data_IF_611470963924
#
_entry.id   IF_611470963924
#
_cell.length_a   1.000
_cell.length_b   1.000
_cell.length_c   1.000
_cell.angle_alpha   90.00
_cell.angle_beta   90.00
_cell.angle_gamma   90.00
#
_symmetry.space_group_name_H-M   'P 1'
#
loop_
_entity.id
_entity.type
_entity.pdbx_description
1 polymer ?
#
# COMPACT_ATOMS: atom_id res chain seq x y z
N UNK A 1 -21.14 5.67 23.82
CA UNK A 1 -20.71 6.67 23.55
C UNK A 1 -21.58 6.88 21.73
N UNK A 2 -21.57 5.67 20.95
CA UNK A 2 -22.75 5.91 19.85
C UNK A 2 -23.89 6.36 20.52
N UNK A 3 -24.42 6.04 21.47
CA UNK A 3 -26.18 6.44 21.98
C UNK A 3 -25.89 8.19 22.29
N UNK A 4 -24.91 8.72 22.73
CA UNK A 4 -25.06 9.87 22.63
C UNK A 4 -25.30 10.82 21.98
N UNK A 5 -24.70 9.74 20.17
CA UNK A 5 -24.99 10.92 19.31
C UNK A 5 -26.37 10.49 18.96
N UNK A 6 -27.25 9.85 19.52
CA UNK A 6 -28.64 10.11 18.78
C UNK A 6 -28.93 10.61 19.87
N UNK A 7 -28.39 11.23 20.82
CA UNK A 7 -29.39 12.12 22.04
C UNK A 7 -29.12 13.62 21.33
N UNK A 8 -27.69 13.81 20.85
CA UNK A 8 -27.28 14.76 21.01
C UNK A 8 -27.83 15.97 19.55
N UNK A 9 -28.46 14.64 18.39
CA UNK A 9 -29.07 15.39 17.93
C UNK A 9 -30.72 15.85 17.44
N UNK A 10 -31.14 14.73 18.55
CA UNK A 10 -32.52 15.14 18.44
C UNK A 10 -32.63 16.35 19.34
N UNK A 11 -31.91 16.27 20.35
CA UNK A 11 -32.18 17.33 21.42
C UNK A 11 -30.95 18.79 21.47
N UNK A 12 -32.27 19.89 21.13
CA UNK A 12 -31.24 20.38 21.03
C UNK A 12 -30.86 21.71 22.22
N UNK A 13 -29.82 21.58 22.77
CA UNK A 13 -29.18 21.63 24.47
C UNK A 13 -28.43 22.88 24.12
N UNK A 14 -28.89 24.00 22.75
CA UNK A 14 -28.58 25.44 23.43
C UNK A 14 -28.99 26.37 24.03
N UNK A 15 -28.51 26.84 24.97
CA UNK A 15 -28.34 27.45 26.07
C UNK A 15 -28.69 27.09 27.96
N UNK A 16 -27.97 25.97 27.72
CA UNK A 16 -27.35 25.29 29.07
C UNK A 16 -26.36 24.76 29.58
N UNK A 17 -25.82 26.19 30.25
CA UNK A 17 -23.83 26.66 30.17
C UNK A 17 -23.46 24.98 30.71
N UNK A 18 -24.00 24.16 31.69
CA UNK A 18 -23.65 23.04 32.13
C UNK A 18 -23.35 21.69 30.81
N UNK A 19 -24.41 21.89 30.05
CA UNK A 19 -24.51 21.08 29.27
C UNK A 19 -23.65 21.12 28.51
N UNK A 20 -23.16 22.62 27.94
CA UNK A 20 -22.69 23.34 26.62
C UNK A 20 -20.90 22.56 27.23
N UNK A 21 -20.19 22.75 27.99
CA UNK A 21 -19.50 22.25 28.88
C UNK A 21 -19.23 21.28 28.87
N UNK A 22 -20.21 20.02 29.53
CA UNK A 22 -19.90 18.48 29.07
C UNK A 22 -19.94 17.91 27.92
N UNK A 23 -21.14 18.65 26.99
CA UNK A 23 -20.93 18.24 25.38
C UNK A 23 -18.94 18.71 25.26
N UNK A 24 -18.74 19.91 25.37
CA UNK A 24 -17.45 19.79 25.18
C UNK A 24 -16.02 19.39 25.02
N UNK A 25 -16.49 18.79 26.75
CA UNK A 25 -15.53 17.84 27.33
C UNK A 25 -15.63 16.46 26.60
N UNK A 26 -16.57 15.88 26.22
CA UNK A 26 -17.06 14.46 25.48
C UNK A 26 -16.43 15.00 24.00
N UNK A 27 -16.57 15.40 22.98
CA UNK A 27 -16.17 15.71 22.20
C UNK A 27 -14.04 16.03 22.30
N UNK A 28 -13.89 16.50 23.14
CA UNK A 28 -12.47 16.43 22.90
C UNK A 28 -12.14 15.02 23.96
N UNK A 29 -12.50 14.86 24.57
CA UNK A 29 -12.01 13.24 25.14
C UNK A 29 -12.09 12.29 23.85
N UNK A 30 -13.58 12.20 22.88
CA UNK A 30 -13.69 11.45 21.71
C UNK A 30 -12.26 11.75 20.45
N UNK A 31 -11.75 12.93 20.76
CA UNK A 31 -11.07 13.78 19.93
C UNK A 31 -9.39 12.83 20.38
N UNK A 32 -9.12 13.51 21.58
CA UNK A 32 -8.10 12.60 22.34
C UNK A 32 -7.84 10.81 22.29
N UNK A 33 -9.03 10.70 22.47
CA UNK A 33 -9.16 8.89 22.25
C UNK A 33 -9.34 8.25 20.87
N UNK A 34 -9.37 8.86 19.51
CA UNK A 34 -9.09 8.78 18.41
C UNK A 34 -7.84 8.96 17.71
N UNK A 35 -7.10 9.81 18.42
CA UNK A 35 -5.84 10.61 18.12
C UNK A 35 -4.61 8.96 18.37
N UNK A 36 -4.75 8.70 19.92
CA UNK A 36 -4.06 8.27 20.67
C UNK A 36 -4.27 6.62 20.00
N UNK A 37 -5.93 6.10 19.54
CA UNK A 37 -6.11 4.67 18.79
C UNK A 37 -5.32 4.82 17.51
N UNK A 38 -5.23 5.92 17.23
CA UNK A 38 -5.10 6.05 16.11
C UNK A 38 -3.25 5.81 15.64
N UNK A 39 -2.70 5.96 17.02
CA UNK A 39 -1.05 5.93 17.14
C UNK A 39 -0.87 4.78 17.56
N UNK A 40 -1.72 3.85 18.48
CA UNK A 40 -1.84 2.51 18.63
C UNK A 40 -1.87 1.79 17.38
N UNK A 41 -2.83 1.95 16.00
CA UNK A 41 -3.12 1.45 14.77
C UNK A 41 -1.72 1.42 14.18
N UNK A 42 -1.22 2.48 13.69
CA UNK A 42 0.18 2.75 13.14
C UNK A 42 1.08 1.82 13.64
N UNK A 43 1.41 2.10 15.12
CA UNK A 43 2.55 1.30 15.75
C UNK A 43 2.01 -0.27 15.34
N UNK A 44 1.16 -0.78 15.39
CA UNK A 44 0.23 -2.16 15.47
C UNK A 44 0.42 -2.47 13.83
N UNK A 45 0.29 -1.68 12.96
CA UNK A 45 0.59 -1.86 11.40
C UNK A 45 2.11 -1.97 11.29
N UNK A 46 2.80 -1.10 11.67
CA UNK A 46 4.52 -1.09 11.36
C UNK A 46 5.23 -2.10 11.78
N UNK A 47 5.00 -2.80 13.25
CA UNK A 47 5.13 -3.48 13.84
C UNK A 47 4.84 -4.90 13.40
N UNK A 48 3.29 -5.49 12.69
CA UNK A 48 2.62 -6.11 12.25
C UNK A 48 2.17 -6.67 13.61
N UNK A 49 1.94 -6.33 14.81
CA UNK A 49 1.31 -6.25 16.09
C UNK A 49 -0.37 -6.46 15.93
N UNK A 50 -0.44 -7.68 16.36
CA UNK A 50 -1.86 -8.62 15.61
C UNK A 50 -2.78 -7.69 17.63
N UNK A 51 -2.14 -7.89 18.80
CA UNK A 51 -2.76 -7.31 19.69
C UNK A 51 -3.26 -5.98 19.66
N UNK A 52 -2.37 -4.89 19.20
CA UNK A 52 -2.25 -3.58 19.09
C UNK A 52 -3.37 -3.31 18.01
N UNK A 53 -3.50 -3.75 16.35
CA UNK A 53 -4.33 -3.75 16.11
C UNK A 53 -5.92 -4.14 16.04
N UNK A 54 -5.71 -5.15 17.17
CA UNK A 54 -7.40 -5.55 17.46
C UNK A 54 -7.53 -4.61 18.82
N UNK A 55 -6.93 -4.11 19.44
CA UNK A 55 -7.44 -2.75 20.87
C UNK A 55 -7.23 -1.69 19.68
N UNK A 56 -7.30 -1.12 19.11
CA UNK A 56 -7.43 -0.09 17.75
C UNK A 56 -8.65 -0.34 17.19
N UNK A 57 -8.94 -1.78 16.42
CA UNK A 57 -10.10 -1.65 15.89
C UNK A 57 -11.41 -1.56 16.46
N UNK A 58 -11.23 -2.22 17.46
CA UNK A 58 -12.08 -1.93 18.68
C UNK A 58 -12.97 -1.07 19.12
N UNK A 59 -11.54 -0.27 19.31
CA UNK A 59 -12.26 1.59 19.97
C UNK A 59 -12.74 2.16 18.42
N UNK A 60 -12.45 1.54 17.73
CA UNK A 60 -13.00 2.47 16.08
C UNK A 60 -14.48 1.41 15.91
N UNK A 61 -14.39 0.26 15.82
CA UNK A 61 -15.73 0.17 16.37
C UNK A 61 -17.24 0.81 17.01
N UNK A 62 -16.46 0.25 18.45
CA UNK A 62 -17.21 1.20 19.45
C UNK A 62 -17.63 2.60 18.99
N UNK A 63 -16.62 3.48 18.53
CA UNK A 63 -16.98 4.90 17.79
C UNK A 63 -17.41 5.10 16.65
N UNK A 64 -18.04 4.13 16.29
CA UNK A 64 -19.07 3.63 14.72
C UNK A 64 -18.05 4.22 13.54
N UNK A 65 -16.62 4.09 13.55
CA UNK A 65 -15.77 4.99 12.39
C UNK A 65 -14.72 3.66 11.84
N UNK A 66 -15.43 2.36 11.86
CA UNK A 66 -14.65 1.52 11.40
C UNK A 66 -14.06 1.22 10.14
N UNK A 67 -15.29 1.09 9.35
CA UNK A 67 -15.62 1.38 7.65
C UNK A 67 -14.43 2.28 7.61
N UNK A 68 -14.87 4.07 7.56
CA UNK A 68 -14.09 5.21 7.39
C UNK A 68 -12.48 4.52 7.43
N UNK A 69 -12.13 4.55 8.97
CA UNK A 69 -10.67 3.84 9.18
C UNK A 69 -10.15 3.08 8.23
N UNK A 70 -11.13 1.94 7.83
CA UNK A 70 -10.47 0.77 6.88
C UNK A 70 -9.73 1.55 5.52
N UNK A 71 -11.37 2.08 5.11
CA UNK A 71 -10.91 2.81 3.63
C UNK A 71 -9.81 3.61 3.67
N UNK A 72 -10.04 4.42 4.69
CA UNK A 72 -8.41 5.49 4.93
C UNK A 72 -7.01 4.45 4.69
N UNK A 73 -6.97 3.43 5.31
CA UNK A 73 -5.60 2.65 5.72
C UNK A 73 -5.40 2.71 4.07
N UNK A 74 -6.35 2.07 3.32
CA UNK A 74 -5.95 1.11 1.84
C UNK A 74 -5.64 2.41 1.35
N UNK A 75 -6.74 3.48 0.95
CA UNK A 75 -6.25 4.44 0.43
C UNK A 75 -4.43 5.04 0.60
N UNK A 76 -4.34 5.29 1.78
CA UNK A 76 -3.40 6.08 2.39
C UNK A 76 -1.78 4.77 2.03
N UNK A 77 -2.31 3.63 2.39
CA UNK A 77 -1.06 2.50 1.75
C UNK A 77 -0.74 2.60 0.24
N UNK A 78 -2.11 2.50 -0.76
CA UNK A 78 -1.66 2.88 -2.19
C UNK A 78 -0.96 4.35 -2.38
N UNK A 79 -1.21 5.66 -1.69
CA UNK A 79 -0.95 6.68 -2.09
C UNK A 79 0.56 6.42 -1.82
N UNK A 80 0.82 6.17 -0.77
CA UNK A 80 2.23 6.24 -0.15
C UNK A 80 3.21 5.27 -0.96
N UNK A 81 2.74 4.17 -1.36
CA UNK A 81 3.39 3.21 -2.19
C UNK A 81 3.75 4.06 -3.84
N UNK A 82 2.58 4.75 -4.10
CA UNK A 82 2.47 5.52 -4.89
C UNK A 82 3.81 6.43 -5.87
N UNK A 83 3.97 7.23 -4.65
CA UNK A 83 4.52 8.18 -4.40
C UNK A 83 6.32 7.59 -4.19
N UNK A 84 6.48 6.70 -3.64
CA UNK A 84 7.47 5.94 -3.18
C UNK A 84 8.32 5.76 -4.33
N UNK A 85 7.34 5.05 -5.46
CA UNK A 85 7.71 4.50 -6.64
C UNK A 85 8.28 5.22 -7.11
N UNK A 86 7.19 6.71 -7.65
CA UNK A 86 7.60 7.90 -8.55
C UNK A 86 8.99 7.98 -8.01
N UNK A 87 9.18 8.55 -6.57
CA UNK A 87 10.59 8.56 -6.02
C UNK A 87 11.90 7.90 -6.58
N UNK A 88 11.37 6.31 -6.08
CA UNK A 88 12.50 5.63 -6.29
C UNK A 88 12.91 5.48 -8.37
N UNK A 89 12.04 5.58 -8.79
CA UNK A 89 12.40 5.57 -10.73
C UNK A 89 12.74 7.16 -10.54
N UNK A 90 12.88 8.47 -10.34
CA UNK A 90 13.39 9.09 -10.53
C UNK A 90 15.08 9.50 -10.39
N UNK A 91 15.46 8.81 -11.86
CA UNK A 91 16.85 8.79 -11.62
C UNK A 91 17.04 9.60 -12.41
N UNK A 92 16.92 10.18 -12.57
CA UNK A 92 17.18 11.88 -13.64
C UNK A 92 18.43 12.53 -12.41
N UNK A 93 17.85 12.93 -11.28
CA UNK A 93 18.95 13.18 -10.10
C UNK A 93 20.34 12.98 -10.39
N UNK A 94 20.39 11.67 -10.67
CA UNK A 94 21.81 11.22 -10.34
C UNK A 94 22.76 11.16 -11.66
N UNK A 95 22.19 11.70 -12.82
CA UNK A 95 22.84 11.61 -14.13
C UNK A 95 23.61 13.15 -14.36
N UNK A 96 22.87 14.16 -13.09
CA UNK A 96 23.73 15.43 -13.03
C UNK A 96 24.82 15.34 -12.13
N UNK A 97 24.96 14.17 -11.07
CA UNK A 97 26.08 14.27 -10.19
C UNK A 97 27.52 13.93 -10.88
N UNK A 98 28.01 14.97 -11.55
CA UNK A 98 29.82 15.19 -11.55
C UNK A 98 29.84 16.37 -12.53
N UNK A 99 30.76 17.52 -11.28
CA UNK A 99 31.07 18.35 -11.53
C UNK A 99 32.31 18.57 -12.69
N UNK A 100 32.12 19.52 -13.56
CA UNK A 100 33.17 20.02 -14.58
C UNK A 100 34.26 20.42 -13.95
N UNK A 101 34.84 20.21 -13.54
CA UNK A 101 36.31 20.50 -12.20
C UNK A 101 37.58 19.42 -12.53
N UNK A 102 37.97 19.04 -14.21
CA UNK A 102 39.19 18.81 -14.10
C UNK A 102 39.69 18.85 -15.88
N UNK A 103 40.03 19.88 -16.22
CA UNK A 103 40.55 20.35 -17.36
C UNK A 103 41.75 19.00 -17.89
N UNK A 104 41.41 18.90 -18.67
CA UNK A 104 42.52 17.44 -19.73
C UNK A 104 41.59 16.28 -19.72
N UNK A 105 40.66 15.84 -20.12
CA UNK A 105 39.65 14.80 -20.79
C UNK A 105 39.56 14.58 -21.75
N UNK A 106 39.63 14.46 -22.97
CA UNK A 106 38.88 14.32 -23.99
C UNK A 106 38.55 12.95 -24.32
N UNK A 107 37.18 12.79 -23.75
CA UNK A 107 36.24 11.54 -24.30
C UNK A 107 35.08 11.99 -23.15
N UNK A 108 33.73 12.42 -24.05
CA UNK A 108 32.50 12.83 -23.26
C UNK A 108 31.92 10.69 -22.75
N UNK A 109 32.13 10.37 -21.61
CA UNK A 109 31.72 9.00 -21.73
C UNK A 109 30.26 9.17 -21.63
N UNK A 110 29.73 8.14 -22.30
CA UNK A 110 27.85 8.32 -22.68
C UNK A 110 27.62 8.33 -20.86
N UNK A 111 27.16 9.45 -20.38
CA UNK A 111 27.15 9.91 -18.63
C UNK A 111 25.78 8.65 -18.18
N UNK A 112 24.94 8.10 -18.74
CA UNK A 112 23.95 7.02 -18.36
C UNK A 112 23.84 6.14 -18.08
N UNK A 113 24.60 4.77 -18.87
CA UNK A 113 24.89 3.42 -18.53
C UNK A 113 25.98 3.11 -17.86
N UNK A 114 26.24 3.84 -16.84
CA UNK A 114 27.20 3.89 -15.69
C UNK A 114 27.19 2.18 -15.19
N UNK A 115 28.05 1.62 -15.20
CA UNK A 115 27.86 0.47 -13.74
C UNK A 115 27.80 0.95 -12.44
N UNK A 116 27.86 2.25 -12.06
CA UNK A 116 26.59 2.50 -10.86
C UNK A 116 25.44 2.78 -11.18
N UNK A 117 25.04 3.77 -12.30
CA UNK A 117 24.20 3.90 -12.40
C UNK A 117 22.93 2.24 -12.46
N UNK A 118 23.46 1.87 -12.95
CA UNK A 118 22.60 -0.33 -13.17
C UNK A 118 22.39 -0.61 -11.66
N UNK A 119 23.65 -0.63 -10.73
CA UNK A 119 23.42 -0.94 -9.17
C UNK A 119 22.93 -0.39 -8.52
N UNK A 120 22.60 0.73 -8.98
CA UNK A 120 21.81 1.64 -7.72
C UNK A 120 20.25 1.45 -8.59
N UNK A 121 20.22 1.32 -9.98
CA UNK A 121 18.70 0.75 -10.70
C UNK A 121 18.18 -0.19 -9.74
N UNK A 122 19.08 -1.00 -9.92
CA UNK A 122 18.61 -2.77 -9.45
C UNK A 122 18.21 -2.30 -7.76
N UNK A 123 19.26 -1.35 -7.11
CA UNK A 123 18.87 -0.89 -5.51
C UNK A 123 17.72 -0.33 -5.46
N UNK A 124 17.01 0.18 -6.23
CA UNK A 124 15.74 1.18 -6.20
C UNK A 124 14.95 0.09 -7.05
N UNK A 125 14.80 -1.11 -7.62
CA UNK A 125 13.89 -1.85 -7.61
C UNK A 125 14.11 -3.23 -6.72
N UNK A 126 14.93 -3.48 -5.99
CA UNK A 126 14.81 -4.33 -4.54
C UNK A 126 13.70 -3.49 -3.45
N UNK A 127 14.47 -1.94 -3.24
CA UNK A 127 13.55 -1.52 -2.37
C UNK A 127 11.60 -1.40 -2.64
N UNK A 128 11.51 -1.18 -3.69
CA UNK A 128 10.14 -0.69 -4.54
C UNK A 128 9.66 -2.47 -3.68
N UNK A 129 10.47 -3.42 -4.56
CA UNK A 129 9.64 -4.99 -4.30
C UNK A 129 9.49 -5.18 -2.55
N UNK A 130 10.57 -4.61 -1.97
CA UNK A 130 10.05 -4.38 -0.35
C UNK A 130 9.10 -3.49 0.15
N UNK A 131 9.22 -2.61 -0.54
CA UNK A 131 8.19 -1.70 0.33
C UNK A 131 6.78 -2.53 -0.15
N UNK A 132 6.58 -3.02 -1.18
CA UNK A 132 5.48 -3.50 -1.77
C UNK A 132 5.29 -5.21 -0.93
N UNK A 133 6.08 -5.49 -0.94
CA UNK A 133 5.99 -6.41 0.44
C UNK A 133 5.55 -6.22 1.58
N UNK A 134 6.18 -5.47 2.40
CA UNK A 134 5.75 -4.35 3.79
C UNK A 134 4.49 -4.07 3.75
N UNK A 135 3.92 -3.16 2.83
CA UNK A 135 2.19 -2.76 3.04
C UNK A 135 1.15 -4.20 2.30
N UNK A 136 1.86 -5.06 1.49
CA UNK A 136 1.11 -6.69 1.96
C UNK A 136 0.97 -7.07 3.79
N UNK A 137 2.20 -7.43 3.93
CA UNK A 137 2.41 -8.01 4.68
C UNK A 137 1.05 -6.88 6.06
N UNK A 138 1.50 -5.73 6.61
CA UNK A 138 0.40 -5.02 6.97
C UNK A 138 -1.29 -5.39 6.72
N UNK A 139 -1.15 -5.24 5.39
CA UNK A 139 -2.89 -5.21 4.83
C UNK A 139 -3.77 -6.79 5.30
N UNK A 140 -2.50 -7.88 5.07
CA UNK A 140 -2.69 -8.88 5.66
C UNK A 140 -2.91 -9.40 7.09
N UNK A 141 -1.81 -8.89 7.84
CA UNK A 141 -2.12 -8.84 9.25
C UNK A 141 -3.35 -8.22 9.60
N UNK A 142 -3.97 -6.79 8.90
CA UNK A 142 -4.90 -5.57 9.41
C UNK A 142 -6.29 -7.05 9.10
N UNK A 143 -6.44 -7.62 8.04
CA UNK A 143 -7.20 -8.84 7.36
C UNK A 143 -7.43 -9.60 8.19
N UNK A 144 -6.57 -10.49 9.14
CA UNK A 144 -6.72 -11.50 9.46
C UNK A 144 -7.09 -11.31 11.08
N UNK A 145 -6.87 -10.04 11.43
CA UNK A 145 -7.59 -9.25 12.83
C UNK A 145 -9.20 -8.88 12.66
N UNK A 146 -9.37 -8.35 11.59
CA UNK A 146 -10.72 -8.02 10.97
C UNK A 146 -11.81 -9.25 10.73
N UNK A 147 -10.64 -10.21 10.41
CA UNK A 147 -12.07 -11.60 10.12
C UNK A 147 -11.93 -12.44 11.29
N UNK A 148 -10.86 -12.24 12.33
CA UNK A 148 -10.92 -13.36 13.71
C UNK A 148 -11.47 -12.23 14.77
N UNK A 149 -11.47 -11.29 14.80
CA UNK A 149 -11.81 -10.79 16.05
C UNK A 149 -13.39 -10.67 15.93
N UNK A 150 -14.23 -10.90 16.89
CA UNK A 150 -15.76 -10.94 16.99
C UNK A 150 -16.43 -9.63 18.07
N UNK A 151 -16.78 -8.86 17.90
CA UNK A 151 -17.85 -7.99 18.66
C UNK A 151 -18.02 -9.04 19.96
N UNK A 152 -17.84 -8.64 21.31
CA UNK A 152 -18.55 -9.34 22.26
C UNK A 152 -20.04 -8.96 22.66
N UNK A 153 -20.75 -8.18 21.87
CA UNK A 153 -22.17 -7.52 22.60
C UNK A 153 -22.83 -8.10 21.12
N UNK A 154 -22.19 -8.08 19.83
CA UNK A 154 -23.11 -8.06 18.82
C UNK A 154 -23.33 -9.47 17.92
N UNK A 155 -21.73 -10.33 18.26
CA UNK A 155 -21.09 -11.74 17.90
C UNK A 155 -21.22 -11.23 16.25
N UNK A 156 -20.81 -10.29 15.81
CA UNK A 156 -20.40 -10.18 14.37
C UNK A 156 -19.20 -9.83 14.24
N UNK A 157 -18.24 -10.29 13.05
CA UNK A 157 -17.36 -10.12 12.84
C UNK A 157 -17.31 -8.78 12.47
N UNK A 158 -15.68 -8.50 12.81
CA UNK A 158 -15.45 -7.00 12.14
C UNK A 158 -15.86 -6.72 10.52
N UNK A 159 -15.22 -7.90 9.76
CA UNK A 159 -15.55 -8.27 8.42
C UNK A 159 -16.87 -7.87 8.14
N UNK A 160 -18.04 -8.66 8.43
CA UNK A 160 -18.99 -8.59 8.33
C UNK A 160 -19.42 -7.23 8.64
N UNK A 161 -19.21 -6.19 9.38
CA UNK A 161 -20.06 -5.18 9.69
C UNK A 161 -19.30 -4.41 8.72
N UNK A 162 -17.85 -4.61 8.62
CA UNK A 162 -17.42 -3.76 6.91
C UNK A 162 -18.13 -4.14 5.55
N UNK A 163 -18.69 -5.45 5.78
CA UNK A 163 -19.50 -5.82 4.58
C UNK A 163 -20.81 -5.32 4.30
N UNK A 164 -21.59 -4.90 5.60
CA UNK A 164 -22.92 -4.47 5.71
C UNK A 164 -22.61 -2.57 5.21
N UNK A 165 -21.74 -2.28 5.53
CA UNK A 165 -20.88 -1.02 5.06
C UNK A 165 -21.06 -0.48 3.58
N UNK A 166 -20.82 -1.93 2.83
CA UNK A 166 -20.36 -1.83 1.36
C UNK A 166 -18.80 -2.11 0.71
N UNK A 167 -18.45 -2.46 2.29
CA UNK A 167 -17.10 -3.07 1.66
C UNK A 167 -16.88 -4.51 1.34
N UNK A 168 -15.88 -4.34 0.14
CA UNK A 168 -15.99 -5.87 -0.66
C UNK A 168 -15.04 -7.22 0.41
N UNK A 169 -14.33 -6.70 1.30
CA UNK A 169 -13.98 -7.64 2.09
C UNK A 169 -12.47 -7.87 2.00
N UNK A 170 -11.89 -7.66 0.68
CA UNK A 170 -10.96 -8.05 -0.08
C UNK A 170 -9.38 -6.98 0.06
N UNK A 171 -8.89 -6.52 1.44
CA UNK A 171 -8.18 -5.80 1.39
C UNK A 171 -7.02 -5.94 0.77
N UNK A 172 -6.32 -7.49 0.58
CA UNK A 172 -4.91 -7.67 0.26
C UNK A 172 -5.41 -7.52 -1.22
N UNK A 173 -6.01 -8.02 -2.14
CA UNK A 173 -6.06 -8.13 -3.53
C UNK A 173 -6.92 -6.81 -4.62
N UNK A 174 -7.51 -6.01 -3.48
CA UNK A 174 -7.39 -4.41 -3.88
C UNK A 174 -6.32 -3.94 -4.17
N UNK A 175 -5.45 -3.62 -2.67
CA UNK A 175 -4.00 -3.00 -2.67
C UNK A 175 -3.07 -3.75 -3.47
N UNK A 176 -3.23 -5.09 -4.15
CA UNK A 176 -2.41 -5.84 -5.26
C UNK A 176 -2.33 -5.26 -6.36
N UNK A 177 -3.74 -5.45 -7.05
CA UNK A 177 -3.82 -4.71 -8.26
C UNK A 177 -4.04 -3.33 -8.67
N UNK A 178 -3.94 -2.33 -7.52
CA UNK A 178 -3.76 -1.07 -7.49
C UNK A 178 -2.11 -0.55 -7.87
N UNK A 179 -1.69 -1.80 -6.57
CA UNK A 179 -0.20 -1.58 -6.25
C UNK A 179 0.01 -1.93 -8.02
N UNK A 180 0.34 -2.99 -8.72
CA UNK A 180 0.47 -3.37 -10.03
C UNK A 180 0.42 -2.59 -10.82
N UNK A 181 -0.76 -2.36 -10.64
CA UNK A 181 -1.04 -0.80 -12.06
C UNK A 181 -0.22 0.12 -12.21
N UNK A 182 0.04 1.02 -10.97
CA UNK A 182 0.99 1.91 -10.12
C UNK A 182 2.67 1.55 -11.25
N UNK A 183 3.15 0.28 -10.51
CA UNK A 183 3.86 -0.17 -11.16
C UNK A 183 4.20 0.05 -12.28
N UNK A 184 3.55 -0.97 -13.08
CA UNK A 184 3.49 -1.23 -14.48
C UNK A 184 3.13 0.59 -15.15
N UNK A 185 2.46 1.48 -14.61
CA UNK A 185 2.75 2.95 -15.03
C UNK A 185 3.80 3.65 -15.21
N UNK A 186 4.38 3.44 -13.73
CA UNK A 186 5.44 4.22 -13.50
C UNK A 186 7.05 3.21 -14.17
N UNK A 187 6.86 2.38 -14.40
CA UNK A 187 7.86 1.68 -14.64
C UNK A 187 7.67 2.25 -16.72
N UNK A 188 6.68 2.18 -17.18
CA UNK A 188 6.59 2.02 -19.12
C UNK A 188 6.67 3.98 -18.34
N UNK A 189 6.56 4.86 -17.83
CA UNK A 189 6.51 6.59 -18.20
C UNK A 189 8.41 6.49 -18.10
N UNK A 190 8.66 5.66 -16.82
CA UNK A 190 10.31 5.97 -16.75
C UNK A 190 11.02 5.43 -18.31
N UNK A 191 11.09 4.17 -18.21
CA UNK A 191 11.44 3.68 -19.57
C UNK A 191 11.25 4.64 -21.09
N UNK A 192 10.20 5.22 -21.44
CA UNK A 192 10.04 6.06 -22.07
C UNK A 192 10.74 7.44 -21.92
N UNK A 193 11.26 7.93 -20.83
CA UNK A 193 11.95 8.60 -20.81
C UNK A 193 13.48 8.89 -20.39
N UNK A 194 13.67 7.68 -20.57
CA UNK A 194 15.49 7.23 -19.96
C UNK A 194 15.47 6.09 -21.03
N UNK A 195 16.82 6.05 -22.04
CA UNK A 195 16.71 5.05 -23.16
C UNK A 195 17.78 4.23 -22.01
N UNK A 196 18.79 4.78 -21.21
CA UNK A 196 19.18 4.08 -20.32
C UNK A 196 18.94 3.52 -19.16
N UNK A 197 17.91 3.85 -19.20
CA UNK A 197 16.76 2.66 -18.11
C UNK A 197 16.30 1.63 -18.65
N UNK A 198 15.79 1.78 -20.03
CA UNK A 198 15.64 0.90 -20.82
C UNK A 198 15.92 0.23 -21.53
N UNK A 199 17.51 0.15 -21.81
CA UNK A 199 18.57 -0.48 -22.27
C UNK A 199 18.76 -1.45 -20.65
N UNK A 200 19.04 -0.91 -19.92
CA UNK A 200 19.48 -1.78 -18.24
C UNK A 200 17.98 -2.74 -18.09
N UNK A 201 16.75 -2.11 -18.67
CA UNK A 201 16.04 -3.43 -17.84
C UNK A 201 16.33 -4.79 -19.32
N UNK A 202 16.24 -4.20 -20.48
CA UNK A 202 16.13 -5.02 -21.37
C UNK A 202 17.25 -6.00 -21.04
N UNK A 203 18.42 -5.91 -20.63
CA UNK A 203 19.93 -6.51 -21.11
C UNK A 203 19.95 -6.95 -19.56
N UNK A 204 19.11 -7.15 -18.64
CA UNK A 204 19.45 -7.66 -17.24
C UNK A 204 18.19 -8.48 -16.58
N UNK A 205 17.26 -8.67 -17.86
CA UNK A 205 15.90 -9.06 -17.45
C UNK A 205 16.24 -10.51 -16.67
N UNK A 206 16.57 -11.15 -16.51
CA UNK A 206 16.81 -12.32 -15.80
C UNK A 206 17.32 -11.93 -14.61
N UNK A 207 17.65 -11.12 -14.08
CA UNK A 207 17.96 -10.26 -12.59
C UNK A 207 16.24 -9.97 -12.30
N UNK A 208 15.05 -8.99 -12.99
CA UNK A 208 14.54 -9.35 -12.50
C UNK A 208 13.26 -10.08 -12.06
N UNK A 209 13.63 -11.05 -13.17
CA UNK A 209 12.58 -12.14 -13.01
C UNK A 209 12.87 -13.66 -11.61
N UNK A 210 14.20 -13.53 -11.11
CA UNK A 210 14.53 -13.49 -10.11
C UNK A 210 14.37 -12.90 -8.64
N UNK A 211 14.46 -11.60 -8.84
CA UNK A 211 13.49 -10.18 -8.00
C UNK A 211 11.99 -10.59 -7.93
N UNK A 212 11.54 -11.15 -9.09
CA UNK A 212 9.91 -11.10 -8.75
C UNK A 212 9.64 -12.49 -8.48
N UNK A 213 10.44 -13.65 -8.35
CA UNK A 213 10.24 -14.87 -7.98
C UNK A 213 10.08 -14.97 -6.41
N UNK A 214 11.79 -14.06 -6.51
CA UNK A 214 11.69 -14.18 -4.85
C UNK A 214 10.44 -13.60 -3.51
N UNK A 215 10.30 -12.34 -4.64
CA UNK A 215 8.66 -11.66 -3.68
C UNK A 215 7.82 -12.84 -4.00
N UNK A 216 7.36 -13.34 -4.97
CA UNK A 216 6.05 -14.25 -4.58
C UNK A 216 5.98 -15.70 -3.73
N UNK A 217 7.65 -16.07 -3.59
CA UNK A 217 7.64 -17.25 -2.65
C UNK A 217 8.19 -16.47 -1.24
N UNK A 218 8.41 -15.08 -1.15
CA UNK A 218 8.03 -14.46 0.10
C UNK A 218 6.85 -13.86 0.14
N UNK A 219 5.74 -13.70 -0.69
CA UNK A 219 4.28 -13.46 -0.42
C UNK A 219 3.40 -14.78 -0.11
N UNK A 220 4.21 -16.25 -0.57
CA UNK A 220 3.28 -17.08 -0.43
C UNK A 220 3.59 -17.57 0.66
N UNK A 221 4.77 -17.40 1.59
CA UNK A 221 5.48 -17.68 3.19
C UNK A 221 4.22 -17.14 3.88
N UNK A 222 3.99 -16.17 3.55
CA UNK A 222 2.78 -14.92 4.05
C UNK A 222 1.94 -15.54 4.21
N UNK A 223 0.99 -15.75 3.34
CA UNK A 223 0.00 -16.38 2.88
C UNK A 223 -0.22 -17.73 1.71
N UNK A 224 0.14 -19.12 2.28
CA UNK A 224 -0.29 -19.88 1.44
C UNK A 224 -1.24 -19.43 0.03
N UNK A 225 -1.32 -19.65 -1.09
CA UNK A 225 -2.05 -19.64 -2.14
C UNK A 225 -2.25 -18.10 -3.04
N UNK A 226 -1.22 -17.01 -2.48
CA UNK A 226 -0.85 -15.98 -2.89
C UNK A 226 -1.09 -15.27 -4.38
N UNK A 227 -0.52 -16.39 -4.90
CA UNK A 227 -0.76 -16.92 -6.50
C UNK A 227 -2.07 -17.10 -6.90
N UNK A 228 -2.94 -17.47 -6.41
CA UNK A 228 -4.13 -17.72 -6.51
C UNK A 228 -4.67 -16.46 -6.54
N UNK A 229 -4.58 -15.45 -5.75
CA UNK A 229 -5.27 -14.16 -5.88
C UNK A 229 -5.37 -13.63 -7.42
N UNK A 230 -7.02 -13.49 -7.87
CA UNK A 230 -6.76 -13.41 -9.30
C UNK A 230 -6.40 -12.76 -9.94
N UNK A 231 -5.32 -12.77 -10.79
CA UNK A 231 -4.60 -12.12 -11.73
C UNK A 231 -5.58 -11.45 -12.88
N UNK A 232 -6.82 -12.60 -13.35
CA UNK A 232 -7.77 -12.56 -13.83
C UNK A 232 -8.31 -10.99 -13.73
N UNK A 233 -8.44 -10.53 -12.64
CA UNK A 233 -8.82 -9.30 -12.67
C UNK A 233 -7.88 -7.48 -13.32
N UNK A 234 -7.12 -8.61 -13.75
CA UNK A 234 -5.72 -7.13 -14.59
C UNK A 234 -6.56 -7.61 -16.40
N UNK A 235 -6.89 -8.67 -16.35
CA UNK A 235 -7.35 -8.86 -17.84
C UNK A 235 -8.53 -8.66 -18.64
N UNK A 236 -8.77 -7.04 -18.60
CA UNK A 236 -9.79 -6.49 -19.39
C UNK A 236 -8.79 -5.78 -20.93
N UNK A 237 -7.44 -6.06 -20.56
CA UNK A 237 -6.81 -5.50 -22.22
C UNK A 237 -5.84 -6.41 -22.36
N UNK A 238 -5.74 -7.59 -22.24
CA UNK A 238 -4.95 -8.52 -23.12
C UNK A 238 -5.58 -9.82 -23.55
N UNK A 239 -6.55 -9.29 -23.55
CA UNK A 239 -7.59 -10.75 -24.87
C UNK A 239 -6.49 -11.19 -26.05
N UNK A 240 -5.46 -11.30 -26.05
CA UNK A 240 -4.80 -11.99 -27.42
C UNK A 240 -3.55 -12.44 -27.19
N UNK A 241 -3.45 -13.54 -26.10
CA UNK A 241 -2.33 -14.64 -26.08
C UNK A 241 -3.01 -15.93 -25.10
N UNK A 242 -3.51 -16.70 -25.51
CA UNK A 242 -4.02 -17.80 -24.80
C UNK A 242 -2.94 -18.89 -24.25
N UNK A 243 -1.44 -18.67 -24.16
CA UNK A 243 -0.68 -19.67 -24.20
C UNK A 243 0.57 -19.10 -22.47
N UNK A 244 -0.15 -18.22 -21.82
CA UNK A 244 1.36 -18.01 -21.18
C UNK A 244 0.66 -18.43 -19.62
N UNK A 245 1.67 -18.72 -18.70
CA UNK A 245 1.53 -19.27 -17.78
C UNK A 245 1.63 -18.14 -16.41
N UNK A 246 1.01 -18.43 -15.22
CA UNK A 246 0.69 -17.38 -14.60
C UNK A 246 1.80 -16.48 -13.91
N UNK A 247 2.96 -17.22 -14.14
CA UNK A 247 4.19 -16.49 -13.93
C UNK A 247 4.55 -15.43 -15.36
N UNK A 248 4.42 -16.03 -16.51
CA UNK A 248 4.51 -15.83 -18.00
C UNK A 248 3.53 -14.22 -18.09
N UNK A 249 2.28 -14.05 -17.43
CA UNK A 249 1.28 -13.25 -17.64
C UNK A 249 1.75 -12.08 -16.71
N UNK A 250 2.38 -11.98 -15.63
CA UNK A 250 2.85 -11.19 -14.31
C UNK A 250 3.80 -10.29 -15.33
N UNK A 251 5.15 -10.97 -16.11
CA UNK A 251 5.82 -10.36 -16.73
C UNK A 251 5.46 -9.94 -17.42
N UNK A 252 5.13 -10.22 -18.78
CA UNK A 252 4.11 -9.28 -19.95
C UNK A 252 3.17 -8.05 -19.18
N UNK A 253 2.73 -8.29 -18.13
CA UNK A 253 1.81 -7.40 -17.71
C UNK A 253 2.88 -6.05 -16.67
N UNK A 254 4.05 -6.38 -16.52
CA UNK A 254 5.29 -5.21 -16.26
C UNK A 254 6.16 -4.73 -17.54
N UNK A 255 6.34 -5.63 -18.54
CA UNK A 255 6.83 -5.42 -19.59
C UNK A 255 6.75 -5.65 -20.79
N UNK A 256 5.54 -6.35 -21.41
CA UNK A 256 5.31 -6.24 -22.76
C UNK A 256 3.41 -5.98 -23.05
N UNK A 257 3.35 -5.20 -23.54
CA UNK A 257 1.80 -4.71 -23.34
C UNK A 257 1.69 -3.60 -22.41
#
# INVERSE_FOLDING_TARGET
LSELDHYTIDSDFTGIDVVEKDLQFVFKARHDIQTQTQDVLENGLNHLNPAQIGTALQVFFNLGTLYDRIQSIEQRLLENFQTQISDYLDLKQLSKSKDPSNPGRTTMPNIGNTPQFRALLWTNIEKILDLLYGYIAQLYNLARVLVKKKDSITHCTFIDELIKHGHSGELVGKFWVGAMKSLKKQMKTSMLDSYHLRQALEGEYPKLLKLQNDLINRLNQLQPGFSDIDMDIIDEELYDSEQLNGKQKFVLIIFVN
#
